data_IF_921118456162
#
_entry.id   IF_921118456162
#
_cell.length_a   1.000
_cell.length_b   1.000
_cell.length_c   1.000
_cell.angle_alpha   90.00
_cell.angle_beta   90.00
_cell.angle_gamma   90.00
#
_symmetry.space_group_name_H-M   'P 1'
#
loop_
_entity.id
_entity.type
_entity.pdbx_description
1 polymer ?
#
# COMPACT_ATOMS: atom_id res chain seq x y z
N UNK A 1 10.35 2.68 -19.18
CA UNK A 1 10.18 2.60 -17.75
C UNK A 1 8.87 2.34 -17.51
N UNK A 2 8.47 1.36 -16.35
CA UNK A 2 7.02 1.05 -16.47
C UNK A 2 6.81 2.39 -15.60
N UNK A 3 5.02 2.62 -15.90
CA UNK A 3 4.31 3.65 -15.43
C UNK A 3 3.91 3.45 -14.14
N UNK A 4 3.78 4.36 -13.35
CA UNK A 4 3.28 4.08 -11.71
C UNK A 4 0.86 3.63 -12.72
N UNK A 5 0.75 2.65 -12.62
CA UNK A 5 -0.14 2.25 -12.52
C UNK A 5 -1.13 1.36 -11.34
N UNK A 6 -2.52 1.85 -11.09
CA UNK A 6 -3.41 1.07 -10.28
C UNK A 6 -3.56 1.93 -9.18
N UNK A 7 -4.07 1.75 -7.84
CA UNK A 7 -3.88 2.30 -6.62
C UNK A 7 -2.70 2.09 -5.78
N UNK A 8 -2.25 2.70 -5.12
CA UNK A 8 -0.98 2.58 -3.77
C UNK A 8 -1.24 3.45 -2.62
N UNK A 9 -0.24 3.79 -2.02
CA UNK A 9 -0.31 4.74 -0.61
C UNK A 9 1.39 4.91 -0.34
N UNK A 10 0.88 5.53 0.54
CA UNK A 10 2.06 6.42 1.15
C UNK A 10 2.76 5.84 2.47
N UNK A 11 3.85 5.54 2.97
CA UNK A 11 4.27 4.94 3.84
C UNK A 11 5.35 6.16 4.28
N UNK A 12 5.24 6.77 5.83
CA UNK A 12 6.12 7.87 6.31
C UNK A 12 6.93 6.81 7.56
N UNK A 13 6.38 6.44 8.13
CA UNK A 13 6.86 5.73 9.16
C UNK A 13 6.52 4.14 9.17
N UNK A 14 7.47 2.91 8.70
CA UNK A 14 7.71 1.65 8.58
C UNK A 14 7.72 1.03 10.11
N UNK A 15 7.87 1.48 10.91
CA UNK A 15 7.49 0.54 12.20
C UNK A 15 5.90 1.47 12.69
N UNK A 16 4.96 1.88 12.40
CA UNK A 16 4.09 2.01 12.32
C UNK A 16 3.09 1.44 11.34
N UNK A 17 3.35 0.75 10.34
CA UNK A 17 2.72 -0.13 9.02
C UNK A 17 2.94 -1.60 9.65
N UNK A 18 2.45 -2.18 10.51
CA UNK A 18 2.08 -3.70 10.36
C UNK A 18 3.44 -4.26 11.52
N UNK A 19 3.52 -3.47 12.52
CA UNK A 19 4.82 -3.21 12.97
C UNK A 19 6.47 -3.11 12.60
N UNK A 20 6.40 -2.65 11.91
CA UNK A 20 7.86 -2.49 10.85
C UNK A 20 7.65 -4.02 10.45
N UNK A 21 6.96 -4.91 10.09
CA UNK A 21 7.36 -5.96 9.59
C UNK A 21 7.49 -5.78 7.84
N UNK A 22 8.28 -6.37 7.22
CA UNK A 22 8.35 -6.10 5.92
C UNK A 22 7.67 -7.31 4.84
N UNK A 23 7.15 -8.48 5.62
CA UNK A 23 6.52 -9.51 4.85
C UNK A 23 5.00 -9.42 5.12
N UNK A 24 4.67 -8.76 6.66
CA UNK A 24 3.47 -8.10 6.70
C UNK A 24 2.98 -7.34 5.91
N UNK A 25 4.04 -5.78 6.21
CA UNK A 25 3.30 -4.92 4.95
C UNK A 25 3.04 -5.26 3.44
N UNK A 26 3.82 -6.29 2.60
CA UNK A 26 3.98 -6.91 1.32
C UNK A 26 2.61 -7.40 1.71
N UNK A 27 2.23 -7.90 2.62
CA UNK A 27 1.74 -8.79 1.99
C UNK A 27 -0.04 -8.05 2.03
N UNK A 28 0.09 -7.39 3.46
CA UNK A 28 -0.76 -6.64 3.38
C UNK A 28 -1.27 -5.68 2.08
N UNK A 29 -0.35 -5.07 1.28
CA UNK A 29 -0.19 -4.63 0.21
C UNK A 29 -1.21 -5.20 -1.03
N UNK A 30 -0.26 -6.31 -0.93
CA UNK A 30 -1.02 -7.37 -2.26
C UNK A 30 -2.60 -7.98 -1.98
N UNK A 31 -3.07 -7.93 -0.63
CA UNK A 31 -4.31 -8.03 -0.57
C UNK A 31 -5.06 -7.16 -0.61
N UNK A 32 -4.66 -5.76 -0.52
CA UNK A 32 -5.27 -4.75 -0.54
C UNK A 32 -5.32 -4.42 -2.32
N UNK A 33 -4.80 -5.36 -3.12
CA UNK A 33 -4.93 -5.21 -4.68
C UNK A 33 -4.45 -3.73 -5.04
N UNK A 34 -2.72 -3.16 -4.05
CA UNK A 34 -1.87 -2.51 -4.48
C UNK A 34 -1.17 -2.20 -5.66
N UNK A 35 -0.95 -2.05 -6.18
CA UNK A 35 0.25 -1.85 -7.88
C UNK A 35 1.31 -1.18 -6.97
N UNK A 36 1.54 -0.31 -5.84
CA UNK A 36 2.73 0.35 -5.65
C UNK A 36 2.39 1.43 -4.15
N UNK A 37 3.53 1.79 -3.91
CA UNK A 37 4.09 2.09 -2.04
C UNK A 37 4.96 3.14 -2.52
N UNK A 38 4.55 4.40 -1.77
CA UNK A 38 5.61 5.15 -1.48
C UNK A 38 6.14 5.46 -0.47
N UNK A 39 7.35 5.35 -0.12
CA UNK A 39 8.30 5.19 1.08
C UNK A 39 8.68 6.16 1.01
N UNK A 40 8.49 6.87 2.17
CA UNK A 40 9.48 8.18 2.79
C UNK A 40 10.95 7.93 2.81
N UNK A 41 12.01 8.14 1.92
CA UNK A 41 13.54 8.12 1.54
C UNK A 41 14.36 9.21 2.83
N UNK A 42 14.01 10.42 2.96
CA UNK A 42 14.67 11.26 3.09
C UNK A 42 13.67 12.41 3.82
N UNK A 43 14.53 13.35 4.95
CA UNK A 43 13.79 14.48 5.49
C UNK A 43 14.45 15.24 5.41
N UNK A 44 14.35 16.25 4.47
CA UNK A 44 15.66 17.63 4.52
C UNK A 44 17.05 16.69 3.69
N UNK A 45 18.40 16.87 5.01
CA UNK A 45 19.26 16.42 4.28
C UNK A 45 19.66 15.06 5.11
N UNK A 46 18.50 14.78 5.79
CA UNK A 46 18.60 13.47 6.54
C UNK A 46 17.69 12.36 5.54
N UNK A 47 18.93 10.95 5.82
CA UNK A 47 17.89 9.64 5.61
C UNK A 47 16.72 9.75 6.91
N UNK A 48 15.75 9.08 6.14
CA UNK A 48 14.45 8.42 7.27
C UNK A 48 14.46 7.40 7.00
N UNK A 49 13.58 6.69 7.90
CA UNK A 49 13.03 5.34 7.96
C UNK A 49 14.41 4.48 8.66
N UNK A 50 15.52 5.27 9.13
CA UNK A 50 16.77 4.15 9.31
C UNK A 50 16.72 4.50 11.33
N UNK A 51 16.85 3.33 11.82
CA UNK A 51 16.91 3.42 12.80
C UNK A 51 18.47 3.60 13.56
N UNK A 52 18.72 4.54 14.37
CA UNK A 52 19.65 5.28 14.86
C UNK A 52 20.16 4.18 15.90
N UNK A 53 19.72 3.35 16.65
CA UNK A 53 19.57 2.79 18.01
C UNK A 53 20.49 1.47 17.16
N UNK A 54 19.97 0.67 16.38
CA UNK A 54 20.31 -0.45 15.93
C UNK A 54 21.01 -0.40 14.58
N UNK A 55 21.41 0.65 13.94
CA UNK A 55 22.27 1.34 12.67
C UNK A 55 21.75 0.16 11.75
N UNK A 56 20.33 0.14 11.76
CA UNK A 56 19.48 -0.58 10.46
C UNK A 56 18.89 0.11 9.49
N UNK A 57 18.62 -0.16 8.50
CA UNK A 57 17.89 0.62 7.49
C UNK A 57 16.50 0.00 7.15
N UNK A 58 15.57 0.30 7.29
CA UNK A 58 14.50 0.15 7.69
C UNK A 58 13.60 -0.24 6.11
N UNK A 59 14.01 0.34 5.22
CA UNK A 59 13.64 0.72 3.41
C UNK A 59 13.47 -0.43 2.91
N UNK A 60 15.12 -1.18 2.70
CA UNK A 60 15.74 -1.56 1.86
C UNK A 60 15.20 -3.80 1.87
N UNK A 61 14.50 -4.00 3.29
CA UNK A 61 13.96 -4.95 3.58
C UNK A 61 12.10 -4.68 3.14
N UNK A 62 11.54 -3.85 3.51
CA UNK A 62 10.18 -3.55 2.62
C UNK A 62 10.60 -3.58 1.11
N UNK A 63 11.30 -2.64 0.35
CA UNK A 63 11.10 -2.81 -0.64
C UNK A 63 11.44 -4.40 -1.41
N UNK A 64 12.47 -4.95 -0.78
CA UNK A 64 12.27 -6.46 -1.44
C UNK A 64 11.11 -7.39 -1.01
N UNK A 65 10.43 -7.21 -0.14
CA UNK A 65 8.97 -8.01 -0.09
C UNK A 65 8.11 -7.75 -0.54
N UNK A 66 8.36 -6.05 -0.57
CA UNK A 66 6.96 -5.62 -2.16
C UNK A 66 6.91 -6.06 -3.38
N UNK A 67 8.66 -5.83 -3.83
CA UNK A 67 8.94 -6.46 -5.48
C UNK A 67 8.78 -7.51 -5.23
N UNK A 68 8.84 -8.56 -4.66
CA UNK A 68 8.25 -10.07 -4.45
C UNK A 68 6.76 -10.61 -4.56
N UNK A 69 6.46 -9.49 -4.63
CA UNK A 69 4.64 -9.57 -4.52
C UNK A 69 4.51 -8.74 -5.69
N UNK A 70 5.41 -8.21 -6.46
CA UNK A 70 4.89 -7.82 -7.57
C UNK A 70 4.44 -6.26 -7.66
N UNK A 71 4.78 -5.48 -6.25
CA UNK A 71 4.45 -4.13 -5.98
C UNK A 71 5.62 -3.07 -6.28
N UNK A 72 5.55 -2.07 -6.93
CA UNK A 72 6.01 -1.06 -7.27
C UNK A 72 6.50 0.18 -6.25
N UNK A 73 7.68 0.75 -5.61
CA UNK A 73 8.10 1.50 -4.96
C UNK A 73 8.60 2.89 -5.85
N UNK A 74 8.12 3.88 -4.88
CA UNK A 74 9.28 4.72 -5.36
C UNK A 74 9.56 5.43 -3.64
N UNK A 75 10.48 6.39 -4.05
CA UNK A 75 10.83 6.89 -2.33
C UNK A 75 10.53 8.18 -2.59
N UNK A 76 10.16 8.97 -1.28
CA UNK A 76 9.86 10.16 -1.63
C UNK A 76 10.35 10.68 -0.12
N UNK A 77 10.21 12.37 -0.17
CA UNK A 77 11.55 12.92 0.18
C UNK A 77 10.71 14.65 0.61
N UNK A 78 10.63 14.67 1.97
CA UNK A 78 10.27 15.70 2.29
C UNK A 78 11.10 17.18 2.47
N UNK A 79 11.31 17.83 1.56
CA UNK A 79 12.20 19.34 1.46
C UNK A 79 11.76 20.41 2.06
N UNK A 80 12.92 21.53 2.43
CA UNK A 80 12.74 22.35 3.09
C UNK A 80 13.51 23.27 2.09
N UNK A 81 14.21 23.54 1.19
CA UNK A 81 14.63 24.35 0.38
C UNK A 81 15.57 25.42 0.75
N UNK A 82 16.58 25.32 2.40
CA UNK A 82 17.45 25.61 3.35
C UNK A 82 18.73 25.21 2.68
N UNK A 83 19.43 24.42 2.53
CA UNK A 83 20.08 23.24 2.40
C UNK A 83 20.40 22.61 0.54
N UNK A 84 19.97 22.93 -0.48
CA UNK A 84 18.86 22.97 -1.94
C UNK A 84 20.01 21.62 -2.35
N UNK A 85 21.73 21.83 -2.31
CA UNK A 85 22.75 21.10 -2.64
C UNK A 85 22.68 19.76 -1.80
N UNK A 86 22.41 20.27 -0.79
CA UNK A 86 22.35 18.80 0.74
C UNK A 86 21.39 17.92 0.38
N UNK A 87 20.00 18.57 0.48
CA UNK A 87 18.73 18.03 0.09
C UNK A 87 19.28 16.97 -1.18
N UNK A 88 19.43 17.75 -2.23
CA UNK A 88 19.41 17.09 -3.34
C UNK A 88 20.40 15.26 -3.38
N UNK A 89 21.52 15.85 -2.62
CA UNK A 89 22.53 14.88 -2.14
C UNK A 89 21.94 13.45 -1.28
N UNK A 90 20.84 13.92 -0.58
CA UNK A 90 19.97 13.05 0.33
C UNK A 90 19.15 12.18 -0.50
N UNK A 91 18.57 12.52 -1.51
CA UNK A 91 17.78 12.20 -2.85
C UNK A 91 18.61 11.48 -3.48
N UNK A 92 19.63 11.52 -4.23
CA UNK A 92 20.46 11.04 -4.97
C UNK A 92 21.18 9.87 -4.08
N UNK A 93 21.15 9.78 -3.04
CA UNK A 93 22.05 8.83 -1.84
C UNK A 93 21.32 7.73 -1.67
N UNK A 94 19.87 8.11 -1.26
CA UNK A 94 18.71 7.05 -1.31
C UNK A 94 18.62 6.25 -2.32
N UNK A 95 18.45 7.07 -3.84
CA UNK A 95 18.20 5.99 -4.81
C UNK A 95 18.85 5.64 -5.36
N UNK A 96 20.35 5.73 -5.32
CA UNK A 96 21.76 5.23 -5.85
C UNK A 96 21.65 3.19 -4.55
N UNK A 97 20.87 3.55 -3.50
CA UNK A 97 20.93 2.55 -2.71
C UNK A 97 19.99 1.26 -2.54
N UNK A 98 18.53 2.33 -3.43
CA UNK A 98 17.83 1.23 -2.83
C UNK A 98 16.83 0.97 -4.30
N UNK A 99 16.29 -0.08 -3.93
CA UNK A 99 15.64 -0.58 -5.63
C UNK A 99 14.22 0.46 -6.32
N UNK A 100 14.15 1.54 -5.92
CA UNK A 100 13.40 2.70 -6.11
C UNK A 100 13.04 2.19 -7.64
N UNK A 101 11.88 2.63 -8.50
CA UNK A 101 11.46 3.27 -10.09
C UNK A 101 11.31 4.15 -10.08
N UNK A 102 10.70 5.25 -8.74
CA UNK A 102 11.22 7.03 -9.30
C UNK A 102 11.09 7.63 -8.10
N UNK A 103 11.20 8.70 -8.12
CA UNK A 103 11.22 9.85 -6.62
C UNK A 103 10.28 10.89 -6.93
N UNK A 104 9.65 10.92 -5.52
CA UNK A 104 8.51 12.13 -4.99
C UNK A 104 9.48 12.93 -4.25
N UNK A 105 9.48 14.52 -5.28
CA UNK A 105 9.70 15.68 -4.02
C UNK A 105 8.27 16.27 -3.23
N UNK A 106 8.50 16.09 -2.36
CA UNK A 106 7.32 16.75 -1.40
C UNK A 106 7.18 17.86 -1.12
N UNK A 107 7.15 19.24 -1.86
CA UNK A 107 7.16 20.28 -1.30
C UNK A 107 6.16 21.04 -0.92
N UNK A 108 6.05 22.08 0.20
CA UNK A 108 5.27 22.43 1.12
C UNK A 108 5.09 23.92 1.41
N UNK A 109 5.08 24.04 2.63
CA UNK A 109 4.82 25.40 2.64
C UNK A 109 6.32 26.20 2.92
N UNK A 110 7.25 25.72 3.38
CA UNK A 110 8.66 25.36 3.68
C UNK A 110 9.32 25.99 2.36
N UNK A 111 9.14 25.49 0.92
CA UNK A 111 9.39 25.74 -0.38
C UNK A 111 8.90 27.27 -0.96
N UNK A 112 7.85 27.79 -0.34
CA UNK A 112 7.14 29.37 -0.52
C UNK A 112 8.34 30.25 -0.78
N UNK A 113 8.22 30.92 -1.82
CA UNK A 113 9.14 32.23 -2.09
C UNK A 113 10.42 31.63 -2.51
N UNK A 114 10.94 30.27 -2.62
CA UNK A 114 12.34 30.05 -2.47
C UNK A 114 12.47 29.45 -4.03
N UNK A 115 12.34 30.46 -5.01
CA UNK A 115 12.60 30.19 -6.37
C UNK A 115 14.31 29.44 -6.27
N UNK A 116 15.44 30.49 -6.21
CA UNK A 116 16.39 30.01 -6.56
C UNK A 116 17.14 28.64 -5.51
N UNK A 117 16.98 28.49 -4.67
CA UNK A 117 16.70 27.22 -3.91
C UNK A 117 16.39 26.19 -4.74
N UNK A 118 14.93 26.32 -5.30
CA UNK A 118 14.10 25.33 -5.84
C UNK A 118 15.37 24.89 -7.70
N UNK A 119 15.32 25.87 -7.90
CA UNK A 119 16.31 25.84 -9.03
C UNK A 119 17.58 24.61 -8.67
N UNK A 120 18.10 25.67 -7.85
CA UNK A 120 19.56 24.54 -7.39
C UNK A 120 19.39 23.17 -7.36
N UNK A 121 18.44 22.87 -6.14
CA UNK A 121 18.06 21.33 -6.07
C UNK A 121 17.88 20.71 -7.28
N UNK A 122 16.92 21.36 -8.30
CA UNK A 122 16.44 20.62 -9.08
C UNK A 122 17.49 19.89 -10.43
N UNK A 123 18.34 21.39 -10.39
CA UNK A 123 19.45 21.41 -11.26
C UNK A 123 20.81 20.20 -10.93
N UNK A 124 20.85 19.71 -9.33
CA UNK A 124 21.87 18.78 -9.25
C UNK A 124 21.26 17.92 -9.36
N UNK A 125 19.62 17.42 -8.84
CA UNK A 125 19.17 16.38 -9.01
C UNK A 125 19.26 15.94 -10.40
N UNK A 126 18.55 16.67 -11.55
CA UNK A 126 18.68 16.48 -12.95
C UNK A 126 20.28 16.38 -13.27
N UNK A 127 21.26 16.64 -13.06
CA UNK A 127 23.06 16.27 -13.16
C UNK A 127 23.57 14.94 -13.00
N UNK A 128 22.53 14.56 -11.47
CA UNK A 128 23.35 13.49 -11.26
C UNK A 128 21.87 12.25 -11.59
N UNK A 129 21.23 12.95 -11.74
CA UNK A 129 19.49 11.61 -12.42
C UNK A 129 18.87 11.98 -13.96
N UNK A 130 19.82 12.04 -14.91
CA UNK A 130 19.03 12.64 -16.03
C UNK A 130 18.00 12.17 -16.56
N UNK A 131 17.40 10.99 -16.54
CA UNK A 131 16.22 10.33 -17.14
C UNK A 131 15.96 9.13 -15.88
N UNK A 132 16.08 9.51 -14.70
CA UNK A 132 15.35 8.89 -13.61
C UNK A 132 13.93 9.89 -13.32
N UNK A 133 12.83 8.80 -13.14
CA UNK A 133 11.44 9.45 -13.02
C UNK A 133 10.98 10.24 -11.42
N UNK A 134 11.05 11.25 -12.14
CA UNK A 134 10.81 12.25 -10.59
C UNK A 134 9.71 12.99 -10.68
N UNK A 135 8.75 12.71 -9.85
CA UNK A 135 7.49 14.12 -9.77
C UNK A 135 7.53 14.71 -8.72
N UNK A 136 6.77 15.70 -8.72
CA UNK A 136 6.90 16.83 -7.65
C UNK A 136 5.12 16.30 -6.50
N UNK A 137 5.08 16.24 -5.53
CA UNK A 137 3.92 16.37 -4.65
C UNK A 137 4.26 17.88 -3.72
N UNK A 138 2.73 18.52 -4.12
CA UNK A 138 2.20 19.56 -3.16
C UNK A 138 0.67 19.99 -3.69
N UNK A 139 0.16 20.88 -3.34
CA UNK A 139 -0.87 21.45 -2.96
C UNK A 139 -2.00 21.11 -4.36
N UNK A 140 -3.22 20.82 -3.71
CA UNK A 140 -4.15 20.82 -5.15
C UNK A 140 -4.96 21.81 -6.23
N UNK A 141 -4.54 22.64 -5.45
CA UNK A 141 -4.95 23.88 -6.22
C UNK A 141 -3.75 25.04 -6.56
N UNK A 142 -2.63 25.30 -7.21
CA UNK A 142 -1.49 25.88 -7.47
C UNK A 142 -2.13 26.98 -7.22
N UNK A 143 -2.97 27.66 -7.40
CA UNK A 143 -3.81 29.23 -7.81
C UNK A 143 -3.87 29.42 -6.11
N UNK A 144 -4.19 29.03 -5.33
CA UNK A 144 -3.73 29.38 -4.00
C UNK A 144 -2.50 29.10 -2.74
N UNK A 145 -1.48 29.06 -3.77
CA UNK A 145 -0.14 28.90 -3.35
C UNK A 145 0.75 29.44 -4.39
N UNK A 146 0.68 30.65 -5.00
CA UNK A 146 1.07 31.30 -6.07
C UNK A 146 2.83 31.45 -5.91
N UNK A 147 3.25 31.49 -4.50
CA UNK A 147 4.37 31.62 -4.04
C UNK A 147 5.26 30.23 -4.04
N UNK A 148 4.43 29.16 -4.33
CA UNK A 148 5.00 27.93 -4.67
C UNK A 148 6.06 28.07 -5.86
N UNK A 149 7.49 27.57 -5.88
CA UNK A 149 8.07 27.47 -7.61
C UNK A 149 7.57 27.04 -8.48
N UNK A 150 5.99 26.31 -8.57
CA UNK A 150 5.73 25.14 -9.89
C UNK A 150 6.47 25.34 -10.79
N UNK A 151 6.90 26.08 -11.69
CA UNK A 151 7.46 26.15 -12.63
C UNK A 151 8.92 25.56 -12.59
N UNK A 152 9.26 26.16 -12.15
CA UNK A 152 10.88 26.05 -11.16
C UNK A 152 10.99 24.50 -11.28
N UNK A 153 9.69 23.46 -10.13
CA UNK A 153 9.87 22.24 -10.20
C UNK A 153 9.46 21.43 -11.14
N UNK A 154 8.46 22.12 -12.04
CA UNK A 154 7.32 21.10 -13.00
C UNK A 154 8.71 20.84 -14.23
N UNK A 155 9.53 22.10 -14.45
CA UNK A 155 10.01 22.17 -15.58
C UNK A 155 10.92 20.62 -15.36
N UNK A 156 11.46 20.33 -14.00
CA UNK A 156 12.55 19.00 -14.21
C UNK A 156 11.66 17.81 -13.63
N UNK A 157 10.96 17.79 -13.29
CA UNK A 157 9.54 16.59 -12.67
C UNK A 157 9.21 16.20 -14.27
N UNK A 158 9.00 14.37 -14.16
CA UNK A 158 8.34 14.15 -15.27
C UNK A 158 7.22 13.85 -15.09
N UNK A 159 6.26 13.90 -13.42
CA UNK A 159 4.74 13.96 -13.40
C UNK A 159 4.66 15.17 -12.21
N UNK A 160 3.31 15.09 -11.89
CA UNK A 160 2.45 15.99 -11.14
C UNK A 160 1.57 15.15 -10.39
N UNK A 161 2.14 15.55 -8.61
CA UNK A 161 1.19 14.17 -7.16
C UNK A 161 0.41 15.16 -6.96
N UNK A 162 -0.70 16.03 -7.20
CA UNK A 162 -1.10 16.69 -6.34
C UNK A 162 -1.70 16.33 -4.84
N UNK A 163 -1.78 16.45 -4.38
CA UNK A 163 -2.52 16.29 -2.70
C UNK A 163 -3.64 16.64 -2.73
N UNK A 164 -4.69 15.88 -3.24
CA UNK A 164 -6.03 16.05 -3.63
C UNK A 164 -6.68 15.91 -2.08
N UNK A 165 -6.37 16.31 -0.98
CA UNK A 165 -7.41 16.31 0.22
C UNK A 165 -8.72 17.23 0.18
N UNK A 166 -9.46 16.05 0.18
CA UNK A 166 -10.94 16.84 0.23
C UNK A 166 -11.42 17.17 1.99
N UNK A 167 -10.48 17.43 2.81
CA UNK A 167 -10.64 17.94 4.35
C UNK A 167 -12.14 19.05 4.58
N UNK A 168 -12.51 18.76 5.38
CA UNK A 168 -13.70 19.17 5.56
C UNK A 168 -14.89 19.59 4.03
N UNK A 169 -14.94 18.48 3.34
CA UNK A 169 -16.59 18.48 2.52
C UNK A 169 -16.19 17.32 1.88
N UNK A 170 -17.25 16.68 1.12
CA UNK A 170 -17.25 15.42 0.70
C UNK A 170 -17.63 15.29 -1.05
N UNK A 171 -16.75 15.86 -1.36
CA UNK A 171 -16.58 16.45 -3.17
C UNK A 171 -15.25 15.89 -3.93
N UNK A 172 -14.63 14.70 -3.60
CA UNK A 172 -13.29 14.57 -4.17
C UNK A 172 -13.16 14.93 -5.59
N UNK A 173 -14.24 14.35 -6.23
CA UNK A 173 -14.10 14.45 -7.73
C UNK A 173 -14.30 15.95 -8.22
N UNK A 174 -14.88 16.33 -7.98
CA UNK A 174 -15.28 17.69 -8.28
C UNK A 174 -13.70 18.59 -7.77
N UNK A 175 -13.06 18.21 -6.48
CA UNK A 175 -11.57 19.11 -6.30
C UNK A 175 -10.56 18.33 -7.14
N UNK A 176 -10.90 17.17 -7.76
CA UNK A 176 -9.81 16.31 -8.83
C UNK A 176 -9.54 17.02 -10.17
N UNK A 177 -11.12 17.11 -10.33
CA UNK A 177 -11.12 18.11 -11.84
C UNK A 177 -11.21 19.73 -11.57
N UNK A 178 -11.10 20.25 -11.06
CA UNK A 178 -10.61 21.34 -10.23
C UNK A 178 -9.24 21.56 -10.59
N UNK A 179 -8.65 20.63 -9.86
CA UNK A 179 -6.69 20.19 -9.68
C UNK A 179 -6.45 20.54 -10.73
N UNK A 180 -6.75 19.56 -12.12
CA UNK A 180 -6.42 18.65 -13.36
C UNK A 180 -6.90 20.40 -14.06
N UNK A 181 -7.99 21.16 -13.97
CA UNK A 181 -7.97 21.81 -15.16
C UNK A 181 -6.33 23.26 -14.42
N UNK A 182 -6.61 23.81 -13.32
CA UNK A 182 -5.54 24.44 -12.77
C UNK A 182 -4.50 24.21 -12.71
N UNK A 183 -4.06 22.94 -12.83
CA UNK A 183 -2.35 22.72 -13.61
C UNK A 183 -2.27 22.87 -15.08
N UNK A 184 -3.49 22.46 -15.90
CA UNK A 184 -3.24 22.54 -17.47
C UNK A 184 -2.47 23.88 -17.65
N UNK A 185 -3.18 25.08 -17.05
CA UNK A 185 -2.37 26.05 -17.04
C UNK A 185 -1.28 26.43 -16.78
N UNK A 186 -0.55 25.78 -16.22
CA UNK A 186 1.02 25.92 -16.05
C UNK A 186 1.94 25.11 -16.69
N UNK A 187 2.76 26.17 -17.55
CA UNK A 187 3.79 25.88 -18.20
C UNK A 187 5.35 25.79 -17.79
N UNK A 188 5.75 23.81 -17.88
CA UNK A 188 4.96 23.34 -18.84
C UNK A 188 3.96 22.22 -17.71
N UNK A 189 3.40 21.73 -18.37
CA UNK A 189 2.07 20.85 -17.77
C UNK A 189 2.68 19.54 -17.60
N UNK A 190 2.51 18.50 -16.22
CA UNK A 190 2.67 17.35 -16.56
C UNK A 190 1.53 15.89 -16.27
N UNK A 191 2.15 15.15 -16.81
CA UNK A 191 0.37 13.85 -16.42
C UNK A 191 0.57 14.20 -14.96
N UNK A 192 -0.42 13.68 -14.80
CA UNK A 192 -0.56 13.99 -12.90
C UNK A 192 -1.46 12.56 -12.59
N UNK A 193 -0.62 12.07 -11.37
CA UNK A 193 -1.22 11.21 -10.66
C UNK A 193 -1.31 11.48 -9.20
N UNK A 194 -3.11 11.55 -8.80
CA UNK A 194 -3.70 12.13 -7.71
C UNK A 194 -3.26 11.39 -6.08
N UNK A 195 -2.73 12.50 -5.25
CA UNK A 195 -3.24 11.86 -4.26
C UNK A 195 -4.32 12.09 -3.03
N UNK A 196 -5.37 11.09 -2.83
CA UNK A 196 -6.31 11.34 -1.63
C UNK A 196 -6.05 11.19 -0.53
N UNK A 197 -7.46 12.19 0.33
CA UNK A 197 -6.97 11.80 1.66
C UNK A 197 -7.80 9.93 2.43
N UNK A 198 -6.81 9.69 3.14
CA UNK A 198 -7.19 8.17 3.54
C UNK A 198 -6.73 8.65 5.37
N UNK A 199 -6.99 10.06 5.65
CA UNK A 199 -6.65 10.13 7.55
C UNK A 199 -8.05 11.26 7.49
N UNK A 200 -8.06 11.12 8.44
CA UNK A 200 -9.09 12.16 9.33
C UNK A 200 -8.93 13.15 10.11
N UNK A 201 -9.11 14.87 9.98
CA UNK A 201 -9.06 16.10 10.65
C UNK A 201 -10.13 16.89 11.03
N UNK A 202 -9.98 17.57 12.18
CA UNK A 202 -11.09 18.60 12.93
C UNK A 202 -12.59 18.33 12.86
N UNK A 203 -12.48 16.27 13.10
CA UNK A 203 -13.81 15.60 13.13
C UNK A 203 -14.45 15.62 12.02
N UNK A 204 -13.61 15.84 10.69
CA UNK A 204 -14.28 15.47 9.46
C UNK A 204 -13.67 13.78 9.09
N UNK A 205 -14.48 13.23 8.72
CA UNK A 205 -13.49 12.19 8.31
C UNK A 205 -13.67 11.50 6.83
N UNK A 206 -13.20 11.11 5.86
CA UNK A 206 -13.46 10.42 4.57
C UNK A 206 -14.43 9.44 4.43
N UNK A 207 -15.34 9.23 3.45
CA UNK A 207 -16.53 7.89 3.66
C UNK A 207 -16.30 6.86 2.29
N UNK A 208 -16.84 6.09 2.31
CA UNK A 208 -16.09 5.10 1.11
C UNK A 208 -17.09 5.34 -0.49
N UNK A 209 -18.04 6.29 -0.31
CA UNK A 209 -18.23 7.22 -1.40
C UNK A 209 -17.61 8.23 -1.50
N UNK A 210 -16.54 8.87 -1.11
CA UNK A 210 -15.66 9.53 -1.21
C UNK A 210 -14.69 9.25 -2.04
N UNK A 211 -13.90 8.19 -1.52
CA UNK A 211 -13.19 7.12 -1.87
C UNK A 211 -13.33 6.49 -3.29
N UNK A 212 -14.76 6.33 -3.83
CA UNK A 212 -15.31 5.76 -4.66
C UNK A 212 -15.09 7.01 -5.85
N UNK A 213 -15.85 8.22 -5.37
CA UNK A 213 -15.66 9.32 -6.70
C UNK A 213 -14.76 9.77 -6.69
N UNK A 214 -14.13 9.42 -5.95
CA UNK A 214 -12.63 10.30 -6.27
C UNK A 214 -11.78 9.23 -7.19
N UNK A 215 -11.50 8.10 -6.89
CA UNK A 215 -10.85 6.71 -7.63
C UNK A 215 -11.75 6.55 -9.81
N UNK A 216 -13.03 6.86 -9.09
CA UNK A 216 -13.86 7.05 -10.63
C UNK A 216 -13.48 8.09 -11.24
N UNK A 217 -13.07 9.08 -10.76
CA UNK A 217 -13.43 10.18 -11.33
C UNK A 217 -11.74 10.64 -12.21
N UNK A 218 -10.62 10.06 -11.29
CA UNK A 218 -8.94 9.58 -11.81
C UNK A 218 -9.01 9.36 -12.75
N UNK A 219 -10.08 7.63 -13.23
CA UNK A 219 -10.11 6.97 -14.36
C UNK A 219 -10.87 7.72 -15.12
N UNK A 220 -11.86 8.35 -15.45
CA UNK A 220 -12.43 9.63 -15.93
C UNK A 220 -11.61 9.93 -16.98
N UNK A 221 -10.55 10.69 -15.69
CA UNK A 221 -9.46 11.74 -16.59
C UNK A 221 -8.29 10.98 -17.04
N UNK A 222 -8.46 9.39 -17.48
CA UNK A 222 -7.15 8.82 -17.97
C UNK A 222 -5.78 9.03 -17.31
N UNK A 223 -6.29 9.16 -15.73
CA UNK A 223 -5.58 9.11 -14.67
C UNK A 223 -4.45 7.68 -14.51
N UNK A 224 -3.12 7.25 -14.60
CA UNK A 224 -2.99 5.93 -14.80
C UNK A 224 -3.42 5.24 -13.32
N UNK A 225 -2.67 6.57 -12.33
CA UNK A 225 -2.93 5.88 -10.92
C UNK A 225 -3.64 6.72 -9.86
N UNK A 226 -3.72 5.99 -9.02
CA UNK A 226 -4.17 7.32 -7.64
C UNK A 226 -3.73 6.76 -6.50
N UNK A 227 -2.98 7.64 -5.57
CA UNK A 227 -2.41 7.03 -3.65
C UNK A 227 -3.24 7.63 -3.01
N UNK A 228 -2.93 7.47 -1.95
CA UNK A 228 -3.45 8.05 -0.57
C UNK A 228 -2.18 7.74 0.47
N UNK A 229 -3.00 9.39 1.11
CA UNK A 229 -1.86 9.34 2.61
C UNK A 229 -2.94 9.52 3.48
N UNK A 230 -2.58 8.60 4.93
CA UNK A 230 -1.53 7.90 4.82
C UNK A 230 -1.99 6.24 5.41
N UNK A 231 -1.16 5.53 4.58
CA UNK A 231 -1.30 4.28 5.13
C UNK A 231 -1.15 3.86 6.99
N UNK A 232 -0.06 4.24 7.49
CA UNK A 232 -0.64 4.21 9.15
C UNK A 232 -1.51 4.51 9.75
N UNK A 233 -1.82 5.72 9.52
CA UNK A 233 -3.20 6.19 10.02
C UNK A 233 -4.46 5.46 9.66
N UNK A 234 -4.81 5.21 8.15
CA UNK A 234 -5.91 4.91 8.00
C UNK A 234 -5.80 3.09 8.56
N UNK A 235 -5.07 2.45 8.19
CA UNK A 235 -4.89 0.91 8.78
C UNK A 235 -5.11 1.43 9.94
N UNK A 236 -5.05 1.74 11.25
CA UNK A 236 -5.19 2.15 12.40
C UNK A 236 -6.39 2.77 12.46
N UNK A 237 -6.80 3.36 12.07
CA UNK A 237 -8.27 4.65 12.86
C UNK A 237 -9.33 4.17 11.82
N UNK A 238 -9.26 4.22 10.05
CA UNK A 238 -10.21 4.41 9.64
C UNK A 238 -10.60 2.66 8.50
N UNK A 239 -10.85 1.72 9.28
CA UNK A 239 -10.65 0.28 8.53
C UNK A 239 -11.69 -0.14 7.29
N UNK A 240 -12.55 0.93 7.59
CA UNK A 240 -13.57 0.88 6.86
C UNK A 240 -13.50 1.80 5.33
N UNK A 241 -12.46 2.88 5.28
CA UNK A 241 -11.64 3.27 4.22
C UNK A 241 -10.58 2.58 3.41
N UNK A 242 -9.99 1.62 4.42
CA UNK A 242 -8.37 1.12 4.19
C UNK A 242 -9.91 -0.41 3.23
N UNK A 243 -10.45 -0.75 3.45
CA UNK A 243 -11.56 -1.92 2.79
C UNK A 243 -12.00 -1.21 1.62
N UNK A 244 -12.37 -0.14 1.62
CA UNK A 244 -13.28 0.59 0.24
C UNK A 244 -11.82 0.93 -0.91
N UNK A 245 -10.99 1.13 -0.42
CA UNK A 245 -9.62 1.54 -1.52
C UNK A 245 -9.26 0.10 -1.65
N UNK A 246 -9.36 -0.81 -0.72
CA UNK A 246 -9.04 -2.36 -1.37
C UNK A 246 -9.87 -2.91 -2.68
N UNK A 247 -11.23 -3.24 -2.10
CA UNK A 247 -12.42 -3.40 -2.68
C UNK A 247 -12.39 -3.19 -3.98
N UNK A 248 -11.64 -1.56 -4.47
CA UNK A 248 -11.83 -1.05 -5.71
C UNK A 248 -11.09 -1.77 -6.35
N UNK A 249 -12.01 -2.28 -7.63
CA UNK A 249 -11.10 -2.65 -8.86
C UNK A 249 -10.68 -1.55 -9.83
N UNK A 250 -9.65 -1.36 -9.80
CA UNK A 250 -8.72 -0.28 -10.72
C UNK A 250 -8.27 -1.11 -11.95
N UNK A 251 -8.98 -0.59 -13.50
CA UNK A 251 -8.85 -1.16 -14.37
C UNK A 251 -7.14 -1.22 -15.04
N UNK A 252 -6.97 -2.98 -15.32
CA UNK A 252 -5.79 -2.87 -15.96
C UNK A 252 -4.60 -2.97 -14.79
N UNK A 253 -5.39 -2.97 -13.67
CA UNK A 253 -4.20 -3.84 -12.49
C UNK A 253 -3.98 -5.39 -12.66
N UNK A 254 -3.07 -5.53 -12.90
CA UNK A 254 -2.67 -7.33 -12.75
C UNK A 254 -3.99 -7.58 -11.60
N UNK A 255 -4.52 -9.26 -12.00
CA UNK A 255 -5.76 -9.62 -10.85
C UNK A 255 -4.29 -10.40 -10.54
N UNK A 256 -4.31 -9.70 -9.22
CA UNK A 256 -3.85 -10.25 -7.78
C UNK A 256 -4.36 -11.68 -7.26
N UNK A 257 -3.99 -12.41 -7.72
CA UNK A 257 -4.19 -13.90 -7.64
C UNK A 257 -3.87 -14.13 -6.32
N UNK A 258 -4.67 -14.39 -5.73
CA UNK A 258 -4.58 -14.53 -4.25
C UNK A 258 -4.29 -16.17 -4.06
N UNK A 259 -3.55 -16.03 -3.25
CA UNK A 259 -2.16 -17.61 -3.04
C UNK A 259 -3.23 -18.40 -2.26
N UNK A 260 -3.43 -19.70 -1.93
CA UNK A 260 -4.18 -20.65 -1.07
C UNK A 260 -4.38 -20.71 0.53
N UNK A 261 -3.30 -19.99 1.00
CA UNK A 261 -3.24 -19.24 2.26
C UNK A 261 -4.22 -17.85 2.27
N UNK A 262 -4.24 -17.15 1.60
CA UNK A 262 -5.37 -15.99 1.83
C UNK A 262 -6.42 -16.09 1.17
N UNK A 263 -7.00 -17.01 0.48
CA UNK A 263 -8.39 -17.50 -0.05
C UNK A 263 -8.67 -18.20 1.41
N UNK A 264 -7.93 -19.13 2.20
CA UNK A 264 -8.34 -19.75 3.25
C UNK A 264 -8.51 -19.40 4.13
N UNK A 265 -8.12 -17.92 4.94
CA UNK A 265 -8.91 -17.02 5.70
C UNK A 265 -9.80 -16.19 5.16
N UNK A 266 -9.53 -15.62 3.94
CA UNK A 266 -11.07 -15.16 3.05
C UNK A 266 -12.15 -15.74 3.38
N UNK A 267 -11.76 -17.13 2.76
CA UNK A 267 -13.42 -17.94 2.69
C UNK A 267 -13.65 -18.17 4.17
N UNK A 268 -13.07 -18.39 5.21
CA UNK A 268 -13.18 -18.42 6.78
C UNK A 268 -14.02 -16.98 7.60
N UNK A 269 -13.57 -15.73 7.03
CA UNK A 269 -14.27 -14.40 7.33
C UNK A 269 -15.94 -14.20 6.99
N UNK A 270 -15.38 -15.10 5.28
CA UNK A 270 -16.73 -15.17 4.90
C UNK A 270 -18.06 -16.27 4.81
N UNK A 271 -17.32 -16.93 5.95
CA UNK A 271 -17.92 -18.69 6.10
C UNK A 271 -18.72 -19.28 4.90
N UNK A 272 -18.21 -19.19 4.05
CA UNK A 272 -18.03 -19.33 2.93
C UNK A 272 -17.75 -21.31 2.58
N UNK A 273 -18.25 -21.98 3.10
CA UNK A 273 -17.52 -23.36 3.48
C UNK A 273 -17.30 -24.46 2.47
N UNK A 274 -18.44 -23.87 1.39
CA UNK A 274 -18.17 -24.33 -0.66
C UNK A 274 -16.85 -23.63 -1.21
N UNK A 275 -16.56 -22.29 -0.47
CA UNK A 275 -15.29 -21.99 -0.91
C UNK A 275 -14.28 -22.53 -0.56
N UNK A 276 -14.19 -23.03 0.98
CA UNK A 276 -13.16 -23.08 1.49
C UNK A 276 -12.89 -24.90 1.00
N UNK A 277 -13.95 -25.61 0.86
CA UNK A 277 -13.70 -27.05 0.29
C UNK A 277 -13.51 -27.03 -1.42
N UNK A 278 -13.61 -26.16 -1.82
CA UNK A 278 -12.71 -25.68 -3.58
C UNK A 278 -11.57 -25.42 -3.59
N UNK A 279 -10.84 -25.07 -2.41
CA UNK A 279 -9.01 -25.06 -2.31
C UNK A 279 -8.79 -26.49 -2.08
N UNK A 280 -9.56 -27.46 -1.40
CA UNK A 280 -9.34 -28.85 -1.60
C UNK A 280 -9.51 -29.62 -2.40
N UNK A 281 -8.45 -30.75 -2.78
CA UNK A 281 -8.15 -31.67 -3.99
C UNK A 281 -9.53 -32.93 -2.88
N UNK A 282 -10.24 -33.54 -3.84
CA UNK A 282 -11.70 -34.74 -3.41
C UNK A 282 -10.85 -35.42 -2.47
N UNK A 283 -9.79 -36.24 -2.03
CA UNK A 283 -8.82 -36.90 -1.38
C UNK A 283 -8.27 -36.32 0.10
N UNK A 284 -8.46 -35.04 0.05
CA UNK A 284 -8.20 -34.50 0.77
C UNK A 284 -7.52 -34.83 2.71
N UNK A 285 -6.12 -34.56 2.84
CA UNK A 285 -6.32 -35.21 4.36
C UNK A 285 -5.98 -34.16 5.39
N UNK A 286 -6.72 -33.55 6.17
CA UNK A 286 -6.74 -32.57 7.10
C UNK A 286 -6.16 -33.04 8.59
N UNK A 287 -5.26 -33.10 9.18
CA UNK A 287 -4.76 -33.82 10.49
C UNK A 287 -4.83 -33.00 11.44
N UNK A 288 -5.11 -32.84 12.66
CA UNK A 288 -4.86 -32.22 13.94
C UNK A 288 -4.24 -32.60 14.76
N UNK A 289 -3.86 -32.60 15.78
CA UNK A 289 -3.47 -33.15 17.18
C UNK A 289 -4.53 -34.61 17.55
N UNK A 290 -5.80 -34.28 17.14
CA UNK A 290 -7.08 -35.14 17.60
C UNK A 290 -7.34 -35.99 16.51
N UNK A 291 -7.26 -35.79 15.49
CA UNK A 291 -7.71 -36.66 14.81
C UNK A 291 -7.29 -36.31 13.04
N UNK A 292 -7.78 -37.36 12.00
CA UNK A 292 -7.86 -37.25 10.69
C UNK A 292 -8.66 -36.81 9.90
N UNK A 293 -8.95 -36.32 9.38
CA UNK A 293 -9.98 -36.01 8.44
C UNK A 293 -10.05 -36.14 6.64
N UNK A 294 -10.50 -37.24 6.49
CA UNK A 294 -10.15 -37.04 5.17
C UNK A 294 -11.61 -37.06 4.08
N UNK A 295 -11.66 -36.66 2.89
CA UNK A 295 -12.33 -36.32 2.34
C UNK A 295 -13.29 -35.19 2.29
N UNK A 296 -13.80 -34.16 0.78
CA UNK A 296 -14.44 -33.05 1.42
C UNK A 296 -15.89 -33.08 2.17
N UNK A 297 -16.21 -34.09 2.28
CA UNK A 297 -17.97 -34.55 2.95
C UNK A 297 -17.42 -34.76 4.33
N UNK A 298 -16.59 -34.84 4.85
CA UNK A 298 -15.70 -34.95 6.27
C UNK A 298 -15.02 -33.56 6.89
N UNK A 299 -14.78 -32.51 5.93
CA UNK A 299 -14.06 -31.12 5.53
C UNK A 299 -15.25 -30.66 5.65
N UNK A 300 -16.36 -30.29 5.18
CA UNK A 300 -17.50 -29.93 5.05
C UNK A 300 -17.98 -29.91 6.52
N UNK A 301 -17.99 -30.81 7.29
CA UNK A 301 -19.09 -31.04 8.60
C UNK A 301 -17.81 -30.67 9.69
N UNK A 302 -16.11 -30.98 9.62
CA UNK A 302 -15.36 -30.10 10.44
C UNK A 302 -15.00 -28.46 10.31
N UNK A 303 -15.27 -27.92 8.96
CA UNK A 303 -15.76 -26.63 8.96
C UNK A 303 -16.68 -26.14 9.08
N UNK A 304 -17.76 -26.31 9.03
CA UNK A 304 -19.31 -26.08 10.08
C UNK A 304 -18.81 -25.92 11.32
N UNK A 305 -18.61 -26.97 11.82
CA UNK A 305 -18.39 -27.25 13.35
C UNK A 305 -17.69 -25.46 13.41
N UNK A 306 -16.46 -25.88 13.21
CA UNK A 306 -15.43 -24.83 13.57
C UNK A 306 -16.28 -22.93 13.59
N UNK A 307 -16.22 -22.85 12.12
CA UNK A 307 -17.12 -21.80 11.76
C UNK A 307 -18.19 -21.03 12.36
N UNK A 308 -19.02 -22.15 12.40
CA UNK A 308 -20.28 -21.79 13.37
C UNK A 308 -20.57 -22.20 14.61
N UNK A 309 -19.92 -22.93 14.98
CA UNK A 309 -20.09 -23.53 16.78
C UNK A 309 -19.53 -23.38 17.49
N UNK A 310 -17.61 -23.39 17.08
CA UNK A 310 -16.71 -22.63 17.98
C UNK A 310 -16.76 -21.26 17.73
N UNK A 311 -16.08 -20.82 16.75
CA UNK A 311 -15.92 -19.73 16.76
C UNK A 311 -16.94 -18.85 15.49
N UNK A 312 -17.84 -18.84 16.18
CA UNK A 312 -19.40 -18.07 15.55
C UNK A 312 -19.35 -16.98 15.12
N UNK A 313 -18.58 -15.70 15.87
CA UNK A 313 -18.47 -14.59 15.99
C UNK A 313 -16.54 -14.19 15.51
N UNK A 314 -16.11 -15.16 15.56
CA UNK A 314 -14.46 -14.46 15.56
C UNK A 314 -14.16 -13.83 13.98
N UNK A 315 -13.22 -13.58 13.73
CA UNK A 315 -12.31 -12.83 12.75
C UNK A 315 -11.10 -13.86 12.68
N UNK A 316 -10.39 -13.94 11.57
CA UNK A 316 -9.41 -14.95 11.46
C UNK A 316 -8.47 -14.30 10.48
N UNK A 317 -7.08 -13.80 10.38
CA UNK A 317 -6.24 -13.32 10.04
C UNK A 317 -5.00 -14.00 9.74
N UNK A 318 -4.53 -14.35 8.47
CA UNK A 318 -3.48 -14.55 7.90
C UNK A 318 -2.34 -13.10 8.78
N UNK A 319 -1.55 -13.68 9.18
CA UNK A 319 0.01 -13.10 10.10
C UNK A 319 0.87 -13.39 8.50
N UNK A 320 1.72 -14.73 8.69
CA UNK A 320 2.58 -14.76 7.63
C UNK A 320 2.62 -15.98 7.08
N UNK A 321 2.92 -16.48 5.56
CA UNK A 321 3.43 -17.76 4.91
C UNK A 321 4.45 -17.76 4.17
N UNK A 322 4.81 -19.20 4.24
CA UNK A 322 6.13 -19.01 3.84
C UNK A 322 5.86 -20.58 3.07
N UNK A 323 7.22 -20.89 2.26
CA UNK A 323 7.57 -22.21 1.61
C UNK A 323 7.50 -22.36 -0.10
N UNK A 324 7.65 -23.64 -0.48
CA UNK A 324 7.15 -23.80 -1.93
C UNK A 324 6.64 -23.76 -2.72
N UNK A 325 5.89 -23.33 -3.92
CA UNK A 325 5.09 -23.89 -4.51
C UNK A 325 3.88 -25.08 -4.37
N UNK A 326 4.38 -26.22 -3.88
CA UNK A 326 3.82 -27.67 -3.74
C UNK A 326 3.58 -27.59 -2.29
N UNK A 327 4.51 -26.89 -1.44
CA UNK A 327 4.57 -26.54 0.42
C UNK A 327 4.14 -25.31 0.98
N UNK A 328 3.27 -25.08 1.35
CA UNK A 328 3.03 -23.77 2.36
C UNK A 328 3.08 -23.79 3.81
N UNK A 329 3.59 -23.11 4.45
CA UNK A 329 3.32 -23.40 6.04
C UNK A 329 3.17 -21.94 6.35
N UNK A 330 2.08 -21.67 6.94
CA UNK A 330 0.75 -20.62 7.50
C UNK A 330 1.28 -20.43 8.70
N UNK A 331 1.07 -18.82 9.40
CA UNK A 331 0.69 -18.48 11.01
C UNK A 331 -0.14 -18.31 10.49
N UNK A 332 -1.43 -17.84 11.32
CA UNK A 332 -2.31 -17.13 11.80
C UNK A 332 -3.46 -17.32 13.06
N UNK A 333 -3.93 -16.13 12.72
CA UNK A 333 -4.97 -16.18 13.96
C UNK A 333 -6.60 -16.00 14.01
N UNK A 334 -6.65 -16.79 15.43
CA UNK A 334 -8.34 -16.50 15.37
C UNK A 334 -8.89 -15.54 16.43
N UNK A 335 -9.38 -14.94 15.84
CA UNK A 335 -9.98 -13.06 17.16
C UNK A 335 -11.25 -13.22 17.51
N UNK A 336 -10.92 -13.44 18.68
CA UNK A 336 -12.55 -14.31 19.08
C UNK A 336 -13.58 -12.64 19.57
N UNK A 337 -14.69 -12.39 19.47
CA UNK A 337 -15.15 -11.36 20.02
C UNK A 337 -14.95 -10.45 21.55
N UNK A 338 -14.00 -11.18 22.27
CA UNK A 338 -13.41 -10.60 23.32
C UNK A 338 -12.25 -10.02 22.91
N UNK A 339 -11.65 -10.42 21.63
CA UNK A 339 -10.12 -9.37 21.47
C UNK A 339 -9.28 -10.51 21.98
N UNK A 340 -9.43 -11.48 22.59
CA UNK A 340 -8.45 -12.62 23.10
C UNK A 340 -8.25 -13.23 21.43
N UNK A 341 -6.66 -13.53 21.15
CA UNK A 341 -6.11 -14.21 20.09
C UNK A 341 -5.50 -15.51 20.04
N UNK A 342 -6.05 -16.49 19.33
CA UNK A 342 -5.15 -17.81 19.40
C UNK A 342 -4.83 -17.92 18.17
N UNK A 343 -3.46 -18.16 18.53
CA UNK A 343 -2.05 -18.31 17.14
C UNK A 343 -1.92 -19.61 16.38
N UNK A 344 -2.08 -20.01 15.09
CA UNK A 344 -2.37 -21.44 14.92
C UNK A 344 -1.17 -21.52 13.94
N UNK A 345 -0.66 -22.71 13.56
CA UNK A 345 0.36 -22.68 12.71
C UNK A 345 -0.06 -23.71 11.84
N UNK A 346 0.16 -23.99 10.62
CA UNK A 346 -0.34 -25.06 9.97
C UNK A 346 0.36 -25.09 8.62
N UNK A 347 0.68 -26.55 8.05
CA UNK A 347 1.54 -26.49 6.86
C UNK A 347 0.12 -27.34 5.70
N UNK A 348 0.09 -26.42 4.59
CA UNK A 348 -0.38 -27.20 3.46
C UNK A 348 0.22 -27.81 2.47
N UNK A 349 0.08 -28.94 1.91
CA UNK A 349 0.18 -29.39 0.84
C UNK A 349 -0.42 -29.01 -0.22
N UNK A 350 0.55 -29.26 -1.57
CA UNK A 350 -0.65 -28.22 -2.59
C UNK A 350 -0.25 -29.40 -3.81
N UNK A 351 -1.47 -30.14 -4.53
CA UNK A 351 -1.01 -31.17 -5.87
C UNK A 351 -2.05 -29.96 -6.81
N UNK A 352 -1.13 -29.48 -8.01
CA UNK A 352 -2.39 -28.91 -9.13
C UNK A 352 -3.38 -27.93 -8.47
N UNK A 353 -2.74 -27.08 -7.67
CA UNK A 353 -3.51 -25.75 -7.02
C UNK A 353 -4.12 -26.07 -6.41
N UNK A 354 -4.61 -27.62 -5.39
CA UNK A 354 -5.37 -28.01 -4.49
C UNK A 354 -4.50 -28.39 -2.89
N UNK A 355 -5.31 -28.22 -1.98
CA UNK A 355 -4.49 -28.51 -0.72
C UNK A 355 -5.11 -29.88 -0.76
N UNK A 356 -3.85 -30.96 -1.02
CA UNK A 356 -3.50 -32.15 -0.51
C UNK A 356 -3.66 -33.02 0.87
N UNK A 357 -2.86 -31.95 1.56
CA UNK A 357 -2.36 -32.53 2.73
C UNK A 357 -2.62 -31.55 3.86
N UNK A 358 -2.93 -31.01 4.86
CA UNK A 358 -3.09 -29.91 5.75
C UNK A 358 -3.05 -30.70 7.17
N UNK A 359 -1.65 -30.35 7.39
CA UNK A 359 -1.47 -30.36 8.94
C UNK A 359 -1.91 -28.98 9.51
N UNK A 360 -2.28 -28.64 10.86
CA UNK A 360 -3.01 -27.98 12.24
C UNK A 360 -2.55 -28.01 13.22
N UNK A 361 -1.68 -26.98 13.54
CA UNK A 361 -1.90 -26.90 15.19
C UNK A 361 -2.79 -26.67 15.91
N UNK A 362 -3.86 -26.57 15.68
CA UNK A 362 -5.31 -26.34 16.11
C UNK A 362 -5.85 -27.35 17.00
N UNK A 363 -6.37 -27.63 18.10
CA UNK A 363 -6.23 -28.25 18.76
C UNK A 363 -7.63 -28.76 19.38
N UNK A 364 -8.61 -27.97 18.42
CA UNK A 364 -10.02 -28.49 18.89
C UNK A 364 -10.93 -29.54 18.33
#
# INVERSE_FOLDING_TARGET
>A
MSLINGKGYYIWKIPNCEGGDPVAIASVAQQAGLQHVFIKIANGIYDYNYDSATKKDLIAPVCEALLAKGIRIWGWHYVFGDLPKDEAKAAIRQINRLPLDGYIIDAEGEYKDKYTPCRIFMNELRAALPDYPIALSSYRYPNYHLSLPWKDFLSKSDFNMPQVYWEQAHNPGEQLIRSLKEFQLIDPFRPIIPTGAAYAAGGWIPTAADIKSFLDTALSLDMPAASFWSWDYCRLKLPEIWQAIADYSWPGAPTVTKTIPELLIEYFNNRNIPLILSLYDDNAVFVTSKQTIQGKNSLNGWYSGLLTTLYPNATFSLDNYSGTDITKKLTWRIINADKTALSVEDTIGLQEGKILYHYSSLQN
#
